data_IF_139862110750
#
_entry.id   IF_139862110750
#
_cell.length_a   1.000
_cell.length_b   1.000
_cell.length_c   1.000
_cell.angle_alpha   90.00
_cell.angle_beta   90.00
_cell.angle_gamma   90.00
#
_symmetry.space_group_name_H-M   'P 1'
#
loop_
_entity.id
_entity.type
_entity.pdbx_description
1 polymer ?
#
# COMPACT_ATOMS: atom_id res chain seq x y z
N UNK A 1 1.66 17.18 -42.76
CA UNK A 1 1.43 15.75 -41.85
C UNK A 1 0.37 16.27 -40.56
N UNK A 2 -0.53 15.51 -40.68
CA UNK A 2 -1.93 15.70 -40.23
C UNK A 2 -1.69 14.97 -38.78
N UNK A 3 -1.92 15.55 -37.79
CA UNK A 3 -2.10 15.77 -36.51
C UNK A 3 -3.46 14.45 -36.38
N UNK A 4 -3.19 12.98 -35.80
CA UNK A 4 -4.37 12.34 -35.39
C UNK A 4 -5.23 12.65 -34.82
N UNK A 5 -6.43 12.86 -35.16
CA UNK A 5 -7.71 13.57 -34.51
C UNK A 5 -7.61 12.93 -32.94
N UNK A 6 -7.63 13.47 -31.92
CA UNK A 6 -8.25 13.35 -30.14
C UNK A 6 -9.06 12.48 -30.51
N UNK A 7 -10.31 12.47 -31.17
CA UNK A 7 -11.54 11.75 -30.90
C UNK A 7 -11.50 10.48 -31.03
N UNK A 8 -10.71 9.53 -31.46
CA UNK A 8 -10.23 8.21 -31.12
C UNK A 8 -10.27 7.64 -29.82
N UNK A 9 -9.35 8.25 -29.27
CA UNK A 9 -8.50 7.76 -27.96
C UNK A 9 -9.64 7.63 -27.42
N UNK A 10 -11.21 8.85 -26.85
CA UNK A 10 -11.77 8.51 -26.27
C UNK A 10 -13.04 7.57 -25.91
N UNK A 11 -12.98 6.63 -27.20
CA UNK A 11 -14.00 5.98 -27.65
C UNK A 11 -14.25 4.26 -26.78
N UNK A 12 -12.48 4.11 -25.98
CA UNK A 12 -12.49 2.92 -25.60
C UNK A 12 -11.94 2.95 -24.22
N UNK A 13 -12.95 2.32 -23.41
CA UNK A 13 -12.86 2.73 -22.09
C UNK A 13 -11.38 1.20 -22.02
N UNK A 14 -10.48 1.45 -21.91
CA UNK A 14 -9.52 0.41 -21.38
C UNK A 14 -10.05 -0.18 -20.08
N UNK A 15 -10.34 -1.89 -20.55
CA UNK A 15 -10.34 -2.65 -19.28
C UNK A 15 -9.57 -2.71 -18.05
N UNK A 16 -9.73 -2.49 -17.35
CA UNK A 16 -9.01 -2.33 -15.96
C UNK A 16 -7.71 -4.00 -15.23
N UNK A 17 -7.92 -4.34 -16.31
CA UNK A 17 -7.12 -5.72 -16.28
C UNK A 17 -5.46 -5.82 -16.14
N UNK A 18 -4.98 -6.57 -15.68
CA UNK A 18 -3.39 -6.80 -14.85
C UNK A 18 -2.25 -7.07 -16.58
N UNK A 19 -3.42 -7.51 -17.59
CA UNK A 19 -2.27 -7.69 -19.16
C UNK A 19 -2.76 -6.72 -19.90
N UNK A 20 -2.89 -5.58 -19.70
CA UNK A 20 -2.74 -4.32 -20.36
C UNK A 20 -1.22 -3.99 -21.03
N UNK A 21 -1.15 -4.30 -22.04
CA UNK A 21 0.63 -3.48 -22.85
C UNK A 21 0.54 -2.31 -22.38
N UNK A 22 2.13 -1.60 -22.39
CA UNK A 22 2.50 -0.61 -21.54
C UNK A 22 2.22 0.29 -23.00
N UNK A 23 1.87 1.53 -21.80
CA UNK A 23 1.48 2.87 -22.35
C UNK A 23 2.91 3.44 -22.70
N UNK A 24 2.77 4.33 -23.46
CA UNK A 24 4.00 5.38 -23.99
C UNK A 24 3.66 6.92 -22.99
N UNK A 25 4.13 7.14 -22.18
CA UNK A 25 3.96 8.37 -21.29
C UNK A 25 3.78 9.88 -22.75
N UNK A 26 2.67 10.97 -22.42
CA UNK A 26 2.28 11.42 -23.68
C UNK A 26 3.97 12.31 -23.49
N UNK A 27 4.19 13.08 -22.44
CA UNK A 27 5.36 13.97 -22.29
C UNK A 27 6.78 13.56 -22.59
N UNK A 28 7.11 12.38 -22.16
CA UNK A 28 8.68 11.89 -22.37
C UNK A 28 8.70 10.18 -23.43
N UNK A 29 7.61 9.66 -23.60
CA UNK A 29 7.62 8.70 -25.00
C UNK A 29 8.06 7.40 -24.69
N UNK A 30 8.85 7.73 -22.83
CA UNK A 30 9.15 6.10 -22.61
C UNK A 30 7.90 5.55 -21.76
N UNK A 31 7.87 3.77 -21.65
CA UNK A 31 6.97 2.81 -21.56
C UNK A 31 6.63 3.64 -20.11
N UNK A 32 5.06 3.82 -19.51
CA UNK A 32 4.84 3.76 -18.26
C UNK A 32 4.66 2.46 -17.73
N UNK A 33 4.55 2.66 -15.75
CA UNK A 33 4.44 1.58 -15.01
C UNK A 33 3.28 1.35 -14.37
N UNK A 34 2.52 0.30 -14.63
CA UNK A 34 1.10 -0.08 -14.12
C UNK A 34 1.27 -0.28 -13.29
N UNK A 35 0.46 0.10 -11.91
CA UNK A 35 0.35 -0.71 -10.39
C UNK A 35 -0.77 0.29 -10.33
N UNK A 36 -1.27 -0.90 -9.10
CA UNK A 36 -2.55 -0.80 -8.32
C UNK A 36 -2.78 0.61 -7.83
N UNK A 37 -3.77 1.30 -7.44
CA UNK A 37 -3.58 2.76 -6.65
C UNK A 37 -3.92 2.25 -5.23
N UNK A 38 -2.79 2.63 -4.21
CA UNK A 38 -2.79 2.29 -3.16
C UNK A 38 -4.34 2.78 -1.96
N UNK A 39 -4.76 3.73 -2.56
CA UNK A 39 -6.45 3.74 -1.39
C UNK A 39 -7.52 3.28 -2.49
N UNK A 40 -7.46 2.23 -3.28
CA UNK A 40 -8.68 1.51 -3.86
C UNK A 40 -8.19 0.15 -4.32
N UNK A 41 -9.27 -0.58 -4.19
CA UNK A 41 -8.48 -2.10 -4.20
C UNK A 41 -8.95 -2.55 -5.50
N UNK A 42 -9.32 -1.72 -6.36
CA UNK A 42 -9.82 -2.43 -7.87
C UNK A 42 -8.94 -1.64 -9.06
N UNK A 43 -8.76 -0.37 -8.79
CA UNK A 43 -8.17 0.51 -10.24
C UNK A 43 -6.37 0.53 -10.32
N UNK A 44 -6.30 -0.04 -12.03
CA UNK A 44 -4.52 0.26 -11.90
C UNK A 44 -4.60 1.65 -12.52
N UNK A 45 -3.52 2.05 -11.78
CA UNK A 45 -2.69 3.45 -12.33
C UNK A 45 -1.68 3.19 -13.23
N UNK A 46 -1.49 4.00 -14.46
CA UNK A 46 -0.03 4.41 -14.72
C UNK A 46 0.78 5.39 -14.56
N UNK A 47 1.78 5.26 -14.05
CA UNK A 47 2.67 6.38 -13.52
C UNK A 47 3.99 6.59 -14.44
N UNK A 48 4.02 7.33 -14.64
CA UNK A 48 5.96 7.58 -15.51
C UNK A 48 6.60 8.16 -14.54
N UNK A 49 8.03 7.09 -14.41
CA UNK A 49 8.69 7.45 -13.32
C UNK A 49 9.95 8.71 -13.61
N UNK A 50 9.98 8.74 -15.46
CA UNK A 50 10.94 10.20 -15.26
C UNK A 50 10.27 11.28 -15.34
N UNK A 51 8.78 11.15 -15.16
CA UNK A 51 8.19 12.87 -15.39
C UNK A 51 7.16 13.02 -13.87
N UNK A 52 6.98 12.04 -13.24
CA UNK A 52 5.82 11.76 -11.66
C UNK A 52 4.66 11.58 -12.56
N UNK A 53 4.47 11.88 -13.78
CA UNK A 53 3.12 11.96 -15.00
C UNK A 53 1.94 10.82 -14.20
N UNK A 54 0.85 10.90 -14.06
CA UNK A 54 -0.29 9.47 -14.13
C UNK A 54 -1.02 9.78 -15.12
N UNK A 55 -1.56 8.50 -15.83
CA UNK A 55 -2.55 8.67 -17.00
C UNK A 55 -3.32 7.63 -16.55
N UNK A 56 -4.59 8.19 -16.36
CA UNK A 56 -6.07 7.16 -16.32
C UNK A 56 -6.87 7.22 -16.94
N UNK A 57 -7.26 5.89 -17.22
CA UNK A 57 -8.11 5.63 -18.53
C UNK A 57 -9.99 6.36 -17.92
N UNK A 58 -10.53 6.22 -19.36
CA UNK A 58 -12.19 6.82 -19.18
C UNK A 58 -12.88 6.34 -18.09
N UNK A 59 -13.30 6.95 -17.05
CA UNK A 59 -13.84 6.32 -16.13
C UNK A 59 -12.76 6.01 -14.79
N UNK A 60 -11.74 5.54 -14.37
CA UNK A 60 -10.91 5.08 -13.66
C UNK A 60 -10.96 6.05 -12.34
N UNK A 61 -10.97 7.60 -12.77
CA UNK A 61 -11.09 8.66 -12.19
C UNK A 61 -12.21 8.83 -10.98
N UNK A 62 -13.19 8.16 -11.53
CA UNK A 62 -15.39 8.19 -11.23
C UNK A 62 -14.65 7.24 -10.22
N UNK A 63 -13.86 5.65 -10.65
CA UNK A 63 -14.09 4.71 -9.94
C UNK A 63 -13.25 5.09 -8.32
N UNK A 64 -11.81 5.80 -8.66
CA UNK A 64 -10.91 6.67 -7.45
C UNK A 64 -11.52 7.11 -6.24
N UNK A 65 -12.94 7.89 -6.98
CA UNK A 65 -13.35 8.88 -6.03
C UNK A 65 -14.39 8.48 -5.49
N UNK A 66 -15.18 7.60 -5.65
CA UNK A 66 -16.41 6.44 -5.14
C UNK A 66 -16.12 5.33 -4.46
N UNK A 67 -14.95 4.98 -4.75
CA UNK A 67 -14.26 3.95 -3.50
C UNK A 67 -12.77 4.17 -3.12
N UNK A 68 -13.05 5.77 -3.03
CA UNK A 68 -11.82 6.14 -2.09
C UNK A 68 -11.48 5.57 -0.19
N UNK A 69 -11.01 5.13 -0.10
CA UNK A 69 -10.76 4.35 1.42
C UNK A 69 -10.45 5.52 2.50
N UNK A 70 -11.23 5.84 3.27
CA UNK A 70 -10.46 6.42 4.38
C UNK A 70 -9.21 6.02 5.23
N UNK A 71 -8.57 6.60 5.94
CA UNK A 71 -7.19 6.16 6.54
C UNK A 71 -7.70 5.01 7.78
N UNK A 72 -8.92 5.08 8.28
CA UNK A 72 -9.80 4.34 9.03
C UNK A 72 -9.80 2.77 8.56
N UNK A 73 -10.16 2.95 7.17
CA UNK A 73 -10.64 1.38 6.28
C UNK A 73 -9.74 1.26 5.99
N UNK A 74 -8.40 1.84 5.75
CA UNK A 74 -7.01 1.45 4.95
C UNK A 74 -6.69 0.58 5.80
N UNK A 75 -6.28 0.44 7.12
CA UNK A 75 -5.96 0.19 8.44
C UNK A 75 -6.36 -1.22 8.91
N UNK A 76 -7.99 -1.02 8.75
CA UNK A 76 -8.76 -2.14 9.04
C UNK A 76 -8.85 -3.35 7.58
N UNK A 77 -8.59 -2.36 6.64
CA UNK A 77 -8.35 -3.82 5.41
C UNK A 77 -7.04 -4.01 5.90
N UNK A 78 -5.77 -3.91 6.17
CA UNK A 78 -4.61 -3.98 6.19
C UNK A 78 -4.81 -5.02 7.49
N UNK A 79 -5.32 -5.19 8.34
CA UNK A 79 -5.03 -5.82 9.52
C UNK A 79 -6.34 -7.37 9.35
N UNK A 80 -7.12 -6.94 8.21
CA UNK A 80 -7.53 -7.96 7.58
C UNK A 80 -6.84 -9.14 6.79
N UNK A 81 -5.65 -8.96 6.05
CA UNK A 81 -4.91 -9.10 5.19
C UNK A 81 -3.97 -10.00 6.17
N UNK A 82 -3.49 -8.81 7.12
CA UNK A 82 -2.28 -9.62 8.30
C UNK A 82 -3.05 -11.00 9.07
N UNK A 83 -3.94 -10.61 9.79
CA UNK A 83 -4.41 -11.49 10.68
C UNK A 83 -5.36 -12.61 9.61
N UNK A 84 -5.66 -12.87 8.65
CA UNK A 84 -5.84 -14.15 7.20
C UNK A 84 -4.96 -14.49 7.16
N UNK A 85 -3.42 -14.88 7.76
CA UNK A 85 -2.35 -14.90 7.38
C UNK A 85 -1.54 -16.07 8.99
N UNK A 86 -2.08 -17.60 8.35
CA UNK A 86 -2.12 -18.31 9.65
C UNK A 86 -0.43 -18.24 10.59
N UNK A 87 0.60 -18.07 9.72
CA UNK A 87 1.52 -17.73 10.30
C UNK A 87 1.97 -16.45 11.14
N UNK A 88 1.48 -15.70 10.49
CA UNK A 88 1.51 -14.07 11.38
C UNK A 88 0.26 -14.17 12.80
N UNK A 89 -0.65 -15.45 12.59
CA UNK A 89 -1.40 -15.06 13.90
C UNK A 89 -0.27 -16.31 14.73
N UNK A 90 0.08 -16.85 14.72
CA UNK A 90 1.68 -17.74 15.42
C UNK A 90 2.50 -17.39 16.10
N UNK A 91 2.97 -16.56 15.12
CA UNK A 91 3.96 -15.47 15.41
C UNK A 91 3.77 -14.58 16.56
N UNK A 92 2.67 -14.21 16.22
CA UNK A 92 2.27 -13.09 17.11
C UNK A 92 1.83 -13.58 18.61
N UNK A 93 1.34 -15.40 19.18
CA UNK A 93 1.37 -15.62 20.32
C UNK A 93 2.85 -15.67 20.80
N UNK A 94 3.46 -16.18 19.87
CA UNK A 94 5.23 -16.63 20.44
C UNK A 94 5.68 -15.36 20.50
N UNK A 95 5.41 -13.72 20.10
CA UNK A 95 6.15 -12.73 20.43
C UNK A 95 5.33 -12.49 21.89
N UNK A 96 4.32 -12.32 22.27
CA UNK A 96 3.43 -12.12 23.22
C UNK A 96 4.03 -12.89 24.58
N UNK A 97 4.35 -14.38 23.86
CA UNK A 97 4.59 -15.09 25.21
C UNK A 97 5.86 -14.63 25.30
N UNK A 98 6.77 -14.37 24.40
CA UNK A 98 8.02 -13.90 24.59
C UNK A 98 8.36 -12.85 25.74
N UNK A 99 7.36 -11.90 25.34
CA UNK A 99 7.11 -10.37 25.76
C UNK A 99 7.07 -10.47 27.49
N UNK A 100 5.75 -11.41 28.14
CA UNK A 100 5.30 -11.81 29.01
C UNK A 100 6.65 -12.42 29.99
N UNK A 101 7.47 -13.35 29.65
CA UNK A 101 8.73 -14.01 30.14
C UNK A 101 9.30 -12.70 30.30
N UNK A 102 9.56 -11.88 29.48
CA UNK A 102 10.58 -10.71 29.71
C UNK A 102 10.22 -9.88 30.34
N UNK A 103 9.11 -9.54 30.70
CA UNK A 103 8.55 -8.43 32.09
C UNK A 103 8.96 -9.46 32.95
N UNK A 104 8.48 -10.59 33.11
CA UNK A 104 8.55 -11.19 34.26
C UNK A 104 10.26 -11.14 34.93
N UNK A 105 11.10 -11.62 33.76
CA UNK A 105 12.55 -11.31 34.23
C UNK A 105 12.70 -10.15 34.66
N UNK A 106 12.50 -9.25 34.06
CA UNK A 106 12.72 -7.82 34.50
C UNK A 106 12.09 -7.33 35.59
N UNK A 107 11.00 -8.04 36.14
CA UNK A 107 10.62 -7.60 37.26
C UNK A 107 11.27 -8.50 38.47
N UNK A 108 11.80 -9.38 37.95
CA UNK A 108 12.59 -10.23 38.86
C UNK A 108 13.69 -9.59 39.17
N UNK A 109 14.50 -9.43 38.04
CA UNK A 109 15.95 -8.51 38.27
C UNK A 109 16.19 -7.23 37.91
N UNK A 110 15.32 -6.36 38.37
CA UNK A 110 15.00 -5.03 38.69
C UNK A 110 16.31 -4.69 39.84
N UNK A 111 16.35 -5.10 40.48
CA UNK A 111 17.19 -4.73 41.42
C UNK A 111 18.38 -4.80 41.08
N UNK A 112 19.38 -6.24 40.06
CA UNK A 112 20.60 -5.74 39.39
C UNK A 112 20.54 -5.02 38.48
N UNK A 113 19.53 -3.74 38.22
CA UNK A 113 19.99 -2.87 37.30
C UNK A 113 20.70 -1.62 37.95
N UNK A 114 21.32 -1.06 37.42
CA UNK A 114 22.10 0.06 37.55
C UNK A 114 21.00 1.23 37.74
N UNK A 115 19.99 1.32 37.29
CA UNK A 115 19.03 2.53 37.03
C UNK A 115 18.04 2.09 38.44
N UNK A 116 18.20 0.99 39.24
CA UNK A 116 17.28 0.72 40.50
C UNK A 116 17.74 1.63 41.67
N UNK A 117 18.97 1.43 41.50
CA UNK A 117 20.61 1.80 42.85
C UNK A 117 20.51 2.93 42.42
N UNK A 118 20.43 3.58 41.60
CA UNK A 118 20.62 4.78 41.17
C UNK A 118 19.52 6.48 41.42
N UNK A 119 18.10 5.33 41.33
CA UNK A 119 16.79 6.18 42.39
C UNK A 119 16.76 5.86 43.58
N UNK A 120 17.24 4.94 44.53
CA UNK A 120 17.12 4.45 45.96
C UNK A 120 18.33 5.27 47.04
N UNK A 121 19.22 6.09 46.08
CA UNK A 121 20.48 6.86 47.07
C UNK A 121 20.24 8.10 46.24
#
# INVERSE_FOLDING_TARGET
>A
MGRPSNSIMLRYPRNNDGQRGPIKCPKCGIPMHTHKYERDKEVNVDECYNCGGFFLDSGELTDIRNNYMSDAEVQAYADKIINSVPEYAQAMKDLDAQKKRLESIQKLTKFLTVDYWRKKF
#
